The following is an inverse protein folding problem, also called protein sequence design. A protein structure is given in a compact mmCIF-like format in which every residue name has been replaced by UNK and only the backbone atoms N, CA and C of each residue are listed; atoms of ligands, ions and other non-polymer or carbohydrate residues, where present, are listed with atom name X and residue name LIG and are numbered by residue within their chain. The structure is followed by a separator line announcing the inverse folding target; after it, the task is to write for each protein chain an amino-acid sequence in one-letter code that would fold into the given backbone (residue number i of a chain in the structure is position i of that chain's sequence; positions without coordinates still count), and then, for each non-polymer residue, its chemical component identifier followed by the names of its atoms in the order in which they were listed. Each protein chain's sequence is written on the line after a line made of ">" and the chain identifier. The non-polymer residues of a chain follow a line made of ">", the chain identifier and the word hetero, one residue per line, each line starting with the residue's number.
data_IF_683622282965
#
_entry.id   IF_683622282965
#
_cell.length_a   1.000
_cell.length_b   1.000
_cell.length_c   1.000
_cell.angle_alpha   90.00
_cell.angle_beta   90.00
_cell.angle_gamma   90.00
#
_symmetry.space_group_name_H-M   'P 1'
#
loop_
_entity.id
_entity.type
_entity.pdbx_description
1 polymer ?
#
# COMPACT_ATOMS: atom_id res chain seq x y z
N UNK A 1 -7.66 -1.48 -3.81
CA UNK A 1 -7.59 -0.35 -2.85
C UNK A 1 -8.53 0.93 -3.53
N UNK A 2 -8.78 0.83 -4.90
CA UNK A 2 -9.68 2.40 -5.17
C UNK A 2 -11.14 2.07 -5.05
N UNK A 3 -11.12 0.84 -5.51
CA UNK A 3 -12.72 0.17 -5.52
C UNK A 3 -13.62 0.27 -4.30
N UNK A 4 -12.69 -0.13 -3.23
CA UNK A 4 -13.29 -0.12 -1.71
C UNK A 4 -13.43 1.25 -1.04
N UNK A 5 -12.34 1.83 -1.77
CA UNK A 5 -12.47 3.37 -1.02
C UNK A 5 -13.62 4.39 -2.16
N UNK A 6 -13.82 3.60 -3.29
CA UNK A 6 -15.17 4.40 -3.93
C UNK A 6 -16.57 4.02 -3.11
N UNK A 7 -16.59 2.58 -3.03
CA UNK A 7 -17.44 2.13 -2.12
C UNK A 7 -17.86 2.86 -0.69
N UNK A 8 -16.78 2.64 -0.21
CA UNK A 8 -16.87 3.91 1.05
C UNK A 8 -17.51 5.27 1.08
N UNK A 9 -16.75 6.15 -0.52
CA UNK A 9 -17.57 7.32 -0.54
C UNK A 9 -19.24 7.28 -0.83
N UNK A 10 -19.87 5.94 -1.01
CA UNK A 10 -20.96 6.38 -1.46
C UNK A 10 -21.50 6.00 -0.23
N UNK A 11 -21.26 4.75 0.61
CA UNK A 11 -21.60 4.57 1.90
C UNK A 11 -21.67 5.78 2.59
N UNK A 12 -20.73 6.38 2.38
CA UNK A 12 -20.87 7.99 2.99
C UNK A 12 -21.71 8.59 2.42
N UNK A 13 -22.42 8.53 1.14
CA UNK A 13 -23.50 9.28 1.02
C UNK A 13 -23.18 9.95 -0.46
N UNK A 14 -21.80 10.09 -0.96
CA UNK A 14 -21.42 10.52 -2.23
C UNK A 14 -22.19 10.03 -3.55
N UNK A 15 -22.19 10.88 -4.63
CA UNK A 15 -22.73 10.14 -5.75
C UNK A 15 -20.99 10.21 -6.70
N UNK A 16 -20.78 8.73 -6.47
CA UNK A 16 -19.54 8.53 -7.29
C UNK A 16 -19.77 8.10 -8.51
N UNK A 17 -18.96 8.43 -9.41
CA UNK A 17 -18.05 8.07 -10.45
C UNK A 17 -16.68 7.83 -10.61
N UNK A 18 -16.79 6.41 -11.05
CA UNK A 18 -15.62 5.29 -11.17
C UNK A 18 -15.55 5.20 -12.65
N UNK A 19 -13.68 5.11 -12.69
CA UNK A 19 -13.22 4.64 -14.17
C UNK A 19 -12.26 3.85 -14.00
N UNK A 20 -11.67 2.78 -14.55
CA UNK A 20 -10.79 1.93 -14.47
C UNK A 20 -10.32 1.82 -15.97
N UNK A 21 -8.91 1.78 -16.10
CA UNK A 21 -8.00 1.56 -17.71
C UNK A 21 -8.63 0.61 -18.17
N UNK A 22 -8.97 -0.78 -17.03
CA UNK A 22 -8.97 -2.35 -17.33
C UNK A 22 -10.48 -1.99 -17.25
N UNK A 23 -11.35 -2.55 -18.04
CA UNK A 23 -12.73 -2.20 -17.34
C UNK A 23 -13.31 -3.55 -16.57
N UNK A 24 -12.87 -5.00 -17.03
CA UNK A 24 -13.23 -6.31 -17.03
C UNK A 24 -12.67 -6.77 -15.62
N UNK A 25 -11.85 -6.15 -14.80
CA UNK A 25 -11.46 -6.35 -13.78
C UNK A 25 -12.23 -6.71 -12.65
N UNK A 26 -12.62 -7.53 -11.60
CA UNK A 26 -12.82 -7.85 -10.74
C UNK A 26 -13.80 -7.17 -9.92
N UNK A 27 -12.59 -6.14 -9.77
CA UNK A 27 -12.66 -5.29 -8.09
C UNK A 27 -13.82 -4.04 -9.39
N UNK A 28 -13.53 -3.80 -10.74
CA UNK A 28 -14.84 -3.25 -11.22
C UNK A 28 -16.35 -3.46 -10.96
N UNK A 29 -16.37 -4.12 -11.14
CA UNK A 29 -18.25 -5.30 -10.83
C UNK A 29 -17.96 -4.91 -9.08
N UNK A 30 -16.89 -5.20 -8.48
CA UNK A 30 -17.16 -5.07 -7.11
C UNK A 30 -17.93 -3.62 -6.67
N UNK A 31 -17.06 -2.98 -7.27
CA UNK A 31 -17.55 -1.14 -7.07
C UNK A 31 -18.73 -0.82 -7.73
N UNK A 32 -19.20 -1.20 -8.57
CA UNK A 32 -20.44 -1.49 -9.42
C UNK A 32 -21.43 -2.40 -8.26
N UNK A 33 -21.53 -2.95 -8.10
CA UNK A 33 -22.24 -3.42 -6.84
C UNK A 33 -22.19 -2.95 -5.65
N UNK A 34 -21.39 -2.01 -5.20
CA UNK A 34 -21.68 -1.22 -4.21
C UNK A 34 -22.08 0.18 -4.58
N UNK A 35 -22.63 0.24 -5.59
CA UNK A 35 -23.43 1.94 -6.16
C UNK A 35 -22.46 2.25 -6.97
N UNK A 36 -21.39 2.33 -6.86
CA UNK A 36 -20.53 3.34 -7.82
C UNK A 36 -21.09 3.04 -9.27
N UNK A 37 -21.11 4.45 -9.95
CA UNK A 37 -21.84 4.48 -11.47
C UNK A 37 -20.19 4.20 -12.51
N UNK A 38 -20.10 3.53 -12.87
CA UNK A 38 -19.08 2.96 -14.25
C UNK A 38 -19.18 3.68 -15.08
N UNK A 39 -18.35 4.60 -15.60
CA UNK A 39 -18.32 5.59 -16.51
C UNK A 39 -17.08 4.82 -17.74
N UNK A 40 -17.73 4.69 -18.81
CA UNK A 40 -16.85 3.99 -20.19
C UNK A 40 -15.27 4.67 -20.38
N UNK A 41 -15.13 5.98 -19.89
CA UNK A 41 -13.97 6.54 -20.39
C UNK A 41 -14.14 7.81 -19.56
N UNK A 42 -12.43 7.94 -19.53
CA UNK A 42 -11.80 8.67 -18.20
C UNK A 42 -13.01 10.49 -18.13
N UNK A 43 -13.08 10.81 -19.21
CA UNK A 43 -13.90 12.14 -19.36
C UNK A 43 -15.12 12.33 -18.37
N UNK A 44 -16.28 11.47 -19.38
CA UNK A 44 -17.50 10.88 -18.31
C UNK A 44 -16.94 10.92 -17.16
N UNK A 45 -16.10 10.33 -16.93
CA UNK A 45 -16.48 10.09 -14.88
C UNK A 45 -15.86 11.53 -14.41
N UNK A 46 -15.19 12.46 -15.14
CA UNK A 46 -14.75 13.43 -14.03
C UNK A 46 -15.48 14.90 -14.60
N UNK A 47 -16.40 14.95 -16.23
CA UNK A 47 -16.79 16.26 -16.36
C UNK A 47 -17.68 16.81 -15.37
N UNK A 48 -18.57 16.30 -14.44
CA UNK A 48 -19.63 16.49 -13.48
C UNK A 48 -19.07 16.61 -12.05
N UNK A 49 -17.55 16.20 -11.57
CA UNK A 49 -17.05 15.82 -10.56
C UNK A 49 -16.74 17.34 -10.08
N UNK A 50 -16.84 17.71 -8.44
CA UNK A 50 -16.28 18.56 -7.78
C UNK A 50 -15.22 18.07 -7.07
N UNK A 51 -14.86 16.72 -7.25
CA UNK A 51 -13.84 16.48 -6.53
C UNK A 51 -13.09 14.74 -7.25
N UNK A 52 -11.79 15.21 -7.84
CA UNK A 52 -11.48 13.79 -8.38
C UNK A 52 -10.67 12.71 -7.27
N UNK A 53 -10.94 11.80 -6.93
CA UNK A 53 -9.97 10.60 -6.25
C UNK A 53 -9.28 9.66 -7.70
N UNK A 54 -7.87 9.83 -7.34
CA UNK A 54 -7.01 8.71 -7.69
C UNK A 54 -6.34 8.21 -7.02
N UNK A 55 -6.27 6.79 -7.58
CA UNK A 55 -5.22 5.78 -6.51
C UNK A 55 -4.76 4.87 -7.49
N UNK A 56 -3.58 5.28 -8.18
CA UNK A 56 -2.87 4.17 -9.41
C UNK A 56 -1.64 3.76 -9.09
N UNK A 57 -0.63 3.71 -9.87
CA UNK A 57 0.22 2.93 -9.53
C UNK A 57 1.73 3.19 -9.53
N UNK A 58 1.90 4.22 -10.11
CA UNK A 58 3.10 5.01 -10.49
C UNK A 58 3.21 6.26 -11.06
N UNK A 59 4.22 7.28 -10.45
CA UNK A 59 4.30 8.67 -10.96
C UNK A 59 3.93 8.57 -12.46
N UNK A 60 4.72 7.90 -13.42
CA UNK A 60 3.83 8.12 -15.21
C UNK A 60 2.13 7.96 -15.14
N UNK A 61 1.99 6.72 -14.49
CA UNK A 61 0.28 6.60 -14.66
C UNK A 61 -0.41 8.22 -13.57
N UNK A 62 -0.03 8.46 -12.72
CA UNK A 62 -0.69 9.69 -12.19
C UNK A 62 -0.84 10.76 -13.16
N UNK A 63 0.95 11.39 -13.51
CA UNK A 63 0.90 12.47 -15.02
C UNK A 63 0.00 11.89 -16.05
N UNK A 64 -0.08 10.64 -16.57
CA UNK A 64 -1.07 10.22 -17.43
C UNK A 64 -2.76 10.49 -17.97
N UNK A 65 -2.81 9.79 -16.38
CA UNK A 65 -4.28 10.38 -15.92
C UNK A 65 -4.79 11.53 -15.47
N UNK A 66 -3.69 12.29 -14.54
CA UNK A 66 -4.36 13.54 -14.56
C UNK A 66 -3.88 14.42 -15.42
N UNK A 67 -2.64 14.21 -16.26
CA UNK A 67 -2.46 15.63 -17.06
C UNK A 67 -2.22 15.13 -18.28
N UNK A 68 -2.69 14.34 -18.98
CA UNK A 68 -2.19 13.83 -20.32
C UNK A 68 -3.65 14.62 -20.88
N UNK A 69 -2.91 14.25 -22.82
CA UNK A 69 -4.16 15.53 -23.30
C UNK A 69 -5.16 15.06 -23.01
N UNK A 70 -5.43 13.73 -22.64
CA UNK A 70 -7.12 13.02 -22.60
C UNK A 70 -7.14 12.71 -20.96
N UNK A 71 -6.42 13.47 -20.14
CA UNK A 71 -6.11 13.38 -18.54
C UNK A 71 -7.31 13.98 -18.13
N UNK A 72 -7.93 13.52 -16.46
CA UNK A 72 -9.07 14.12 -15.94
C UNK A 72 -8.85 15.93 -15.81
N UNK A 73 -7.74 16.54 -16.05
CA UNK A 73 -7.77 17.72 -16.30
C UNK A 73 -8.20 18.63 -17.22
N UNK A 74 -8.39 17.72 -18.25
CA UNK A 74 -8.40 18.35 -19.70
C UNK A 74 -10.32 18.27 -19.78
N UNK A 75 -11.00 17.80 -18.75
CA UNK A 75 -12.11 17.32 -18.50
C UNK A 75 -13.00 17.51 -17.33
N UNK A 76 -12.39 17.98 -16.62
CA UNK A 76 -12.72 18.60 -14.92
C UNK A 76 -13.50 19.71 -15.10
N UNK A 77 -14.08 20.26 -14.31
CA UNK A 77 -15.32 21.31 -14.21
C UNK A 77 -13.91 22.17 -13.28
N UNK A 78 -13.89 24.04 -13.48
CA UNK A 78 -13.23 24.73 -13.12
C UNK A 78 -13.85 24.91 -11.44
N UNK A 79 -12.32 24.50 -10.61
CA UNK A 79 -12.23 24.60 -9.47
C UNK A 79 -12.49 23.38 -8.98
N UNK A 80 -12.41 22.46 -9.10
CA UNK A 80 -12.21 20.82 -8.97
C UNK A 80 -10.78 20.69 -8.00
N UNK A 81 -11.39 19.51 -7.06
CA UNK A 81 -10.12 19.74 -6.29
C UNK A 81 -9.69 18.33 -6.67
N UNK A 82 -8.46 17.96 -6.91
CA UNK A 82 -7.72 16.59 -6.88
C UNK A 82 -7.15 15.84 -5.67
N UNK A 83 -7.38 14.70 -5.60
CA UNK A 83 -6.91 14.26 -4.27
C UNK A 83 -6.26 13.04 -4.66
N UNK A 84 -4.95 12.84 -4.70
CA UNK A 84 -4.23 11.59 -5.22
C UNK A 84 -3.52 10.80 -3.56
N UNK A 85 -4.21 9.38 -3.54
CA UNK A 85 -3.58 8.49 -2.68
C UNK A 85 -2.71 7.86 -3.36
N UNK A 86 -1.95 7.77 -4.19
CA UNK A 86 -0.86 6.95 -5.03
C UNK A 86 0.28 7.50 -4.00
N UNK A 87 0.98 6.59 -4.03
CA UNK A 87 2.64 6.93 -3.36
C UNK A 87 3.67 6.93 -4.49
N UNK A 88 3.50 8.45 -4.73
CA UNK A 88 4.43 9.30 -6.05
C UNK A 88 5.92 9.87 -5.48
N UNK A 89 5.88 10.00 -4.39
CA UNK A 89 6.81 11.12 -3.65
C UNK A 89 6.81 12.62 -3.84
N UNK A 90 7.54 13.05 -2.76
CA UNK A 90 7.27 14.47 -2.51
C UNK A 90 7.65 15.16 -3.76
N UNK A 91 8.37 15.04 -4.65
CA UNK A 91 8.99 15.88 -6.36
C UNK A 91 7.47 15.63 -6.93
N UNK A 92 7.30 14.46 -7.29
CA UNK A 92 6.26 13.98 -7.76
C UNK A 92 4.82 14.44 -7.70
N UNK A 93 4.71 14.69 -6.29
CA UNK A 93 2.91 15.37 -6.06
C UNK A 93 3.34 17.13 -6.20
N UNK A 94 4.76 17.39 -6.11
CA UNK A 94 4.94 18.47 -5.90
C UNK A 94 4.90 19.42 -7.44
N UNK A 95 5.19 18.41 -8.71
CA UNK A 95 5.64 18.91 -9.83
C UNK A 95 3.87 18.62 -10.59
N UNK A 96 3.16 17.51 -9.97
CA UNK A 96 1.73 17.40 -10.75
C UNK A 96 0.83 18.58 -9.90
N UNK A 97 0.73 18.83 -8.58
CA UNK A 97 0.58 19.92 -8.36
C UNK A 97 0.51 21.47 -8.90
N UNK A 98 1.99 21.22 -9.19
CA UNK A 98 2.17 22.79 -9.91
C UNK A 98 1.46 22.65 -11.28
N UNK A 99 1.25 21.94 -11.79
CA UNK A 99 0.90 21.51 -13.23
C UNK A 99 -0.77 22.04 -13.34
N UNK A 100 -1.20 21.16 -12.37
CA UNK A 100 -2.78 21.31 -11.96
C UNK A 100 -3.43 22.85 -11.67
N UNK A 101 -2.09 23.08 -10.68
CA UNK A 101 -2.47 24.69 -10.12
C UNK A 101 -2.22 25.35 -11.66
N UNK A 102 -1.71 25.65 -12.49
CA UNK A 102 -1.38 26.59 -13.56
C UNK A 102 -2.47 26.44 -14.44
N UNK A 103 -3.67 25.13 -14.63
CA UNK A 103 -5.13 24.95 -15.13
C UNK A 103 -6.35 25.49 -14.10
N UNK A 104 -5.68 26.29 -13.04
CA UNK A 104 -6.99 26.47 -12.01
C UNK A 104 -7.22 25.46 -10.81
N UNK A 105 -6.50 24.05 -10.77
CA UNK A 105 -7.18 23.05 -10.24
C UNK A 105 -6.32 23.37 -8.81
N UNK A 106 -7.03 22.70 -7.33
CA UNK A 106 -6.44 22.73 -6.30
C UNK A 106 -6.15 20.92 -6.09
N UNK A 107 -4.69 20.42 -5.60
CA UNK A 107 -4.48 19.37 -5.25
C UNK A 107 -3.46 18.96 -4.05
N UNK A 108 -4.13 18.02 -3.65
CA UNK A 108 -3.70 17.24 -2.01
C UNK A 108 -3.06 15.96 -2.75
N UNK A 109 -1.51 15.78 -1.90
CA UNK A 109 -1.42 14.39 -2.16
C UNK A 109 -2.07 14.28 -0.86
N UNK A 110 -2.22 12.43 -0.68
CA UNK A 110 -3.32 11.97 0.46
C UNK A 110 -2.93 10.51 0.53
N UNK A 111 -1.19 9.97 0.36
CA UNK A 111 -0.91 8.81 0.46
C UNK A 111 -1.40 8.15 1.65
N UNK A 112 -1.95 6.79 1.69
CA UNK A 112 -2.13 5.56 2.91
C UNK A 112 -1.53 5.13 3.15
N UNK A 113 -1.72 4.59 4.56
CA UNK A 113 -1.22 3.39 5.33
C UNK A 113 -2.47 2.23 5.61
N UNK A 114 -2.39 1.15 5.66
CA UNK A 114 -3.55 -0.06 5.95
C UNK A 114 -3.97 -1.18 4.96
N UNK A 115 -3.36 -1.02 3.54
CA UNK A 115 -3.47 -2.03 2.74
C UNK A 115 -4.97 -2.13 2.30
N UNK A 116 -5.22 -3.24 1.68
CA UNK A 116 -6.89 -3.13 1.65
C UNK A 116 -7.59 -3.76 2.34
N UNK A 117 -7.57 -4.20 3.43
CA UNK A 117 -8.33 -4.99 4.56
C UNK A 117 -8.84 -2.94 5.07
N UNK A 118 -7.35 -2.02 5.21
CA UNK A 118 -7.80 -1.17 5.64
C UNK A 118 -8.76 -0.48 4.88
N UNK A 119 -8.48 -0.42 3.53
CA UNK A 119 -9.28 0.48 2.44
C UNK A 119 -10.99 -0.23 2.58
N UNK A 120 -10.95 -1.69 2.59
CA UNK A 120 -12.35 -1.74 2.55
C UNK A 120 -13.30 -1.69 3.74
N UNK A 121 -12.89 -1.85 5.10
CA UNK A 121 -13.23 -1.12 6.80
C UNK A 121 -13.28 0.33 6.68
N UNK A 122 -12.81 1.41 6.08
CA UNK A 122 -13.09 2.61 5.91
C UNK A 122 -11.54 2.68 7.41
N UNK A 123 -11.16 2.59 7.56
CA UNK A 123 -9.92 2.49 8.73
C UNK A 123 -8.72 2.61 8.39
N UNK A 124 -8.41 3.57 7.01
CA UNK A 124 -6.84 4.07 6.35
C UNK A 124 -6.55 4.96 7.10
N UNK A 125 -4.86 4.77 7.63
CA UNK A 125 -4.37 6.15 7.83
C UNK A 125 -4.24 6.75 6.70
N UNK A 126 -4.57 8.10 6.30
CA UNK A 126 -4.50 9.11 5.40
C UNK A 126 -3.92 10.77 5.75
N UNK A 127 -2.73 10.43 5.06
CA UNK A 127 -1.31 11.41 5.13
C UNK A 127 -1.67 12.77 4.36
N UNK A 128 -1.95 13.81 4.33
CA UNK A 128 -2.52 14.91 3.67
C UNK A 128 -1.72 16.02 3.43
N UNK A 129 -1.32 16.64 2.53
CA UNK A 129 -0.36 17.41 1.80
C UNK A 129 -1.03 18.42 0.89
N UNK A 130 -0.45 19.66 1.04
CA UNK A 130 -1.72 20.65 0.19
C UNK A 130 -2.72 21.71 0.88
N UNK A 131 -3.10 22.63 0.17
CA UNK A 131 -3.90 23.99 1.24
C UNK A 131 -4.70 23.58 2.07
N UNK A 132 -4.76 24.27 3.70
CA UNK A 132 -5.64 23.97 4.06
C UNK A 132 -7.05 23.89 4.10
N UNK A 133 -7.14 24.95 2.99
CA UNK A 133 -8.78 24.93 2.84
C UNK A 133 -9.16 23.87 1.33
N UNK A 134 -8.75 23.33 1.25
CA UNK A 134 -8.64 22.89 0.28
C UNK A 134 -8.56 21.09 0.99
N UNK A 135 -7.67 21.58 1.78
CA UNK A 135 -7.94 19.87 2.88
C UNK A 135 -9.32 20.19 3.44
N UNK A 136 -10.06 21.04 4.38
CA UNK A 136 -11.05 21.17 4.94
C UNK A 136 -11.99 20.97 4.35
N UNK A 137 -12.04 21.10 2.74
CA UNK A 137 -13.16 20.75 2.00
C UNK A 137 -13.57 19.27 1.63
N UNK A 138 -12.30 18.53 1.47
CA UNK A 138 -11.93 17.19 1.05
C UNK A 138 -11.98 16.24 2.64
N UNK A 139 -12.15 16.79 3.42
CA UNK A 139 -12.12 16.02 5.09
C UNK A 139 -13.36 15.37 5.15
N UNK A 140 -14.41 15.47 4.82
CA UNK A 140 -15.72 14.96 5.06
C UNK A 140 -15.66 13.73 4.59
N UNK A 141 -14.95 13.69 3.01
CA UNK A 141 -15.20 12.24 2.29
C UNK A 141 -13.50 11.63 2.70
N UNK A 142 -12.64 11.94 3.23
CA UNK A 142 -11.79 11.60 3.50
C UNK A 142 -11.99 10.52 4.88
N UNK A 143 -13.06 11.02 5.61
CA UNK A 143 -13.06 10.40 6.75
C UNK A 143 -14.47 8.79 6.54
N UNK A 144 -14.70 9.19 5.43
CA UNK A 144 -15.43 7.69 4.50
C UNK A 144 -14.22 6.89 4.37
N UNK A 145 -13.17 6.84 4.56
CA UNK A 145 -12.12 5.63 3.75
C UNK A 145 -11.08 5.91 4.98
N UNK A 146 -10.77 6.80 6.06
CA UNK A 146 -10.18 6.64 7.26
C UNK A 146 -10.36 6.58 8.41
N UNK A 147 -9.83 5.95 9.04
CA UNK A 147 -10.01 6.79 10.94
C UNK A 147 -8.90 7.82 11.32
N UNK A 148 -7.46 7.45 11.20
CA UNK A 148 -6.09 8.59 10.86
C UNK A 148 -5.96 9.37 9.93
N UNK A 149 -6.68 10.46 10.04
CA UNK A 149 -6.23 11.70 8.95
C UNK A 149 -5.59 12.83 9.52
N UNK A 150 -4.39 13.19 8.94
CA UNK A 150 -3.40 13.83 9.26
C UNK A 150 -3.45 15.47 8.17
N UNK A 151 -3.41 16.58 8.27
CA UNK A 151 -2.65 17.29 7.64
C UNK A 151 -1.27 17.07 8.09
N UNK A 152 -0.24 17.19 6.58
CA UNK A 152 1.54 17.22 7.10
C UNK A 152 1.44 18.27 6.71
N UNK A 153 1.56 19.42 6.00
CA UNK A 153 1.89 20.63 5.85
C UNK A 153 1.65 20.87 3.88
N UNK A 154 2.23 21.40 3.54
CA UNK A 154 1.99 22.03 1.87
C UNK A 154 2.28 20.88 1.64
N UNK A 155 2.13 20.87 -0.51
CA UNK A 155 1.96 20.04 -1.47
C UNK A 155 3.73 19.27 -1.23
N UNK A 156 3.00 17.26 -1.24
CA UNK A 156 4.33 16.95 -0.92
C UNK A 156 4.73 16.46 0.34
N UNK A 157 3.95 17.01 1.54
CA UNK A 157 4.50 16.56 2.85
C UNK A 157 3.66 15.37 3.06
N UNK A 158 2.63 15.00 2.65
CA UNK A 158 1.53 13.81 2.99
C UNK A 158 2.66 12.72 2.32
N UNK A 159 3.26 12.61 1.27
CA UNK A 159 4.34 11.75 0.48
C UNK A 159 5.32 11.72 1.72
N UNK A 160 6.13 12.79 1.96
CA UNK A 160 7.82 12.68 2.59
C UNK A 160 7.10 11.70 3.98
N UNK A 161 5.95 11.92 4.27
CA UNK A 161 5.82 11.29 5.53
C UNK A 161 5.46 9.93 5.27
N UNK A 162 4.72 9.59 3.85
CA UNK A 162 4.43 8.46 4.10
C UNK A 162 5.82 7.67 3.19
N UNK A 163 6.76 8.14 2.75
CA UNK A 163 8.31 7.74 2.26
C UNK A 163 8.74 7.64 4.09
N UNK A 164 8.81 7.84 5.05
CA UNK A 164 9.16 7.75 6.53
C UNK A 164 8.33 6.24 6.80
N UNK A 165 7.22 5.94 6.13
CA UNK A 165 6.34 5.43 6.61
C UNK A 165 6.49 3.86 5.85
N UNK A 166 7.24 4.03 4.86
CA UNK A 166 7.39 2.86 4.59
C UNK A 166 8.82 2.14 4.68
N UNK A 167 10.35 3.43 5.04
CA UNK A 167 10.98 2.30 5.76
C UNK A 167 10.91 2.10 6.89
N UNK A 168 9.69 2.28 7.43
CA UNK A 168 9.64 1.64 8.78
C UNK A 168 8.60 0.21 8.51
N UNK A 169 7.80 0.32 7.87
CA UNK A 169 7.16 -0.97 7.40
C UNK A 169 8.31 -2.07 6.92
N UNK A 170 9.13 -1.68 6.18
CA UNK A 170 10.05 -2.25 5.41
C UNK A 170 11.16 -2.75 6.55
N UNK A 171 11.86 -2.08 7.35
CA UNK A 171 12.15 -2.65 8.56
C UNK A 171 11.73 -3.68 9.31
N UNK A 172 10.23 -3.04 9.77
CA UNK A 172 9.65 -4.26 10.82
C UNK A 172 9.49 -5.51 9.82
N UNK A 173 9.27 -5.76 8.51
CA UNK A 173 9.04 -6.93 7.94
C UNK A 173 10.74 -7.17 8.09
N UNK A 174 11.73 -6.74 7.87
CA UNK A 174 13.07 -6.95 7.73
C UNK A 174 13.60 -7.95 9.20
N UNK A 175 13.01 -6.94 9.91
CA UNK A 175 12.90 -7.41 11.78
C UNK A 175 12.16 -8.86 12.20
N UNK A 176 11.06 -8.89 11.44
CA UNK A 176 10.37 -10.10 11.60
C UNK A 176 10.88 -11.55 11.13
N UNK A 177 11.10 -11.21 9.99
CA UNK A 177 12.04 -12.47 9.01
C UNK A 177 12.62 -12.54 10.14
N UNK A 178 13.92 -12.12 10.33
CA UNK A 178 15.10 -12.46 11.11
C UNK A 178 14.43 -13.04 12.09
N UNK A 179 14.01 -12.29 13.19
CA UNK A 179 13.93 -12.84 14.30
C UNK A 179 12.72 -14.48 14.55
N UNK A 180 12.06 -14.93 13.22
CA UNK A 180 11.70 -15.58 12.74
C UNK A 180 12.74 -16.88 12.37
N UNK A 181 13.45 -16.58 11.72
CA UNK A 181 14.61 -17.36 10.77
C UNK A 181 15.11 -17.88 12.18
N UNK A 182 15.93 -16.74 13.41
CA UNK A 182 16.54 -16.85 13.96
C UNK A 182 15.85 -18.12 15.35
N UNK A 183 14.64 -18.10 15.66
CA UNK A 183 13.77 -18.59 16.55
C UNK A 183 13.66 -20.16 15.97
N UNK A 184 14.09 -20.48 14.94
CA UNK A 184 13.87 -21.91 14.18
C UNK A 184 15.72 -22.39 14.28
N UNK A 185 16.62 -21.37 14.57
CA UNK A 185 17.56 -22.28 14.53
C UNK A 185 18.15 -22.52 15.71
N UNK A 186 17.32 -21.86 16.84
CA UNK A 186 17.54 -22.20 18.62
C UNK A 186 15.90 -22.99 18.87
N UNK A 187 15.65 -23.68 17.79
CA UNK A 187 14.39 -24.62 18.13
C UNK A 187 13.14 -24.16 18.82
N UNK A 188 13.16 -23.10 18.94
CA UNK A 188 11.75 -22.12 19.54
C UNK A 188 10.74 -22.18 18.79
N UNK A 189 9.98 -22.23 19.26
CA UNK A 189 8.48 -22.41 18.39
C UNK A 189 8.11 -21.52 17.94
N UNK A 190 8.20 -20.63 16.64
CA UNK A 190 8.38 -18.93 15.97
C UNK A 190 6.87 -18.56 16.17
N UNK A 191 5.87 -19.22 16.55
CA UNK A 191 4.36 -18.69 17.09
C UNK A 191 4.80 -18.38 18.29
N UNK A 192 5.27 -18.81 19.35
CA UNK A 192 5.76 -18.15 20.74
C UNK A 192 6.32 -16.35 20.65
N UNK A 193 6.89 -16.91 19.45
CA UNK A 193 7.45 -15.35 19.35
C UNK A 193 6.99 -14.87 19.13
N UNK A 194 5.81 -14.67 18.43
CA UNK A 194 4.52 -13.95 17.56
C UNK A 194 4.04 -13.54 18.61
N UNK A 195 3.17 -14.06 20.17
CA UNK A 195 2.95 -14.22 20.77
C UNK A 195 3.31 -13.31 21.75
N UNK A 196 4.46 -13.10 21.95
CA UNK A 196 5.64 -12.85 23.36
C UNK A 196 5.74 -11.57 22.77
N UNK A 197 6.64 -11.30 21.43
CA UNK A 197 6.96 -10.02 21.18
C UNK A 197 6.28 -8.95 20.31
N UNK A 198 5.02 -9.48 20.22
CA UNK A 198 3.92 -8.88 19.81
C UNK A 198 3.05 -7.46 20.95
N UNK A 199 3.13 -8.11 22.23
CA UNK A 199 2.80 -7.13 23.72
C UNK A 199 3.81 -6.52 23.86
N UNK A 200 5.10 -6.66 24.10
CA UNK A 200 6.27 -5.81 24.38
C UNK A 200 6.81 -5.47 23.61
N UNK A 201 7.99 -4.26 23.66
CA UNK A 201 8.92 -2.98 22.99
C UNK A 201 8.70 -3.38 21.60
N UNK A 202 9.12 -4.42 21.55
CA UNK A 202 9.22 -4.99 20.14
C UNK A 202 8.21 -5.14 19.53
N UNK A 203 7.33 -5.31 19.86
CA UNK A 203 5.80 -5.06 18.77
C UNK A 203 5.37 -4.09 17.79
N UNK A 204 5.30 -4.61 17.12
CA UNK A 204 4.93 -3.71 15.24
C UNK A 204 3.80 -4.46 14.69
N UNK A 205 2.52 -3.67 13.62
CA UNK A 205 1.49 -4.22 13.03
C UNK A 205 2.11 -5.17 12.19
N UNK A 206 3.32 -5.11 11.66
CA UNK A 206 3.95 -6.06 11.01
C UNK A 206 3.78 -7.73 11.45
N UNK A 207 4.35 -7.55 12.88
CA UNK A 207 4.90 -8.77 13.88
C UNK A 207 2.90 -9.39 14.32
N UNK A 208 2.24 -8.67 14.62
CA UNK A 208 0.96 -9.45 14.71
C UNK A 208 -0.10 -9.40 13.97
N UNK A 209 0.41 -8.84 12.37
CA UNK A 209 -0.37 -8.87 11.35
C UNK A 209 -0.46 -10.21 10.57
N UNK A 210 0.97 -9.80 10.13
CA UNK A 210 2.11 -10.47 9.09
C UNK A 210 2.70 -11.94 9.64
N UNK A 211 3.02 -11.74 10.59
CA UNK A 211 3.75 -12.93 11.70
C UNK A 211 3.20 -14.40 11.45
N UNK A 212 1.76 -14.12 12.01
CA UNK A 212 0.64 -15.06 11.51
C UNK A 212 0.41 -15.70 10.25
N UNK A 213 0.75 -15.02 8.90
CA UNK A 213 0.46 -15.35 7.85
C UNK A 213 1.81 -15.68 7.64
N UNK A 214 2.91 -15.32 7.77
CA UNK A 214 4.53 -15.96 7.64
C UNK A 214 4.12 -17.94 8.04
N UNK A 215 3.98 -17.85 9.25
CA UNK A 215 3.48 -19.12 9.85
C UNK A 215 2.61 -20.16 8.87
N UNK A 216 1.79 -19.70 8.63
CA UNK A 216 0.90 -20.40 7.58
C UNK A 216 0.81 -20.24 5.99
N UNK A 217 2.26 -19.73 5.99
CA UNK A 217 2.74 -19.88 4.30
C UNK A 217 1.35 -18.86 3.49
N UNK A 218 0.86 -18.49 4.28
CA UNK A 218 -0.19 -17.07 3.29
C UNK A 218 0.34 -15.83 2.68
N UNK A 219 1.21 -16.22 1.38
CA UNK A 219 1.82 -15.29 1.05
C UNK A 219 0.87 -14.44 0.27
N UNK A 220 -0.23 -14.44 -0.13
CA UNK A 220 -1.58 -13.64 -0.56
C UNK A 220 -1.15 -11.94 -0.43
N UNK A 221 -0.94 -11.17 -1.47
CA UNK A 221 -0.82 -9.43 -1.35
C UNK A 221 -1.83 -9.37 -0.30
N UNK A 222 -1.75 -8.86 0.79
CA UNK A 222 -2.28 -7.28 1.21
C UNK A 222 -1.39 -5.91 0.79
N UNK A 223 -0.31 -5.98 0.35
CA UNK A 223 0.76 -4.99 -0.18
C UNK A 223 1.79 -5.82 -0.52
N UNK A 224 2.21 -5.90 -2.14
CA UNK A 224 2.76 -6.56 -2.83
C UNK A 224 4.48 -6.02 -3.01
N UNK A 225 5.14 -7.52 -2.98
CA UNK A 225 6.39 -6.85 -3.39
C UNK A 225 6.99 -6.01 -4.46
N UNK A 226 6.29 -5.77 -5.72
CA UNK A 226 6.61 -4.90 -6.47
C UNK A 226 5.89 -3.70 -6.27
N UNK A 227 4.98 -2.83 -5.77
CA UNK A 227 4.64 -1.83 -4.89
C UNK A 227 5.67 -1.85 -3.77
N UNK A 228 6.67 -2.26 -2.47
CA UNK A 228 7.06 -2.00 -1.89
C UNK A 228 8.56 -1.49 -2.61
N UNK A 229 8.79 -2.40 -3.45
CA UNK A 229 10.20 -2.00 -4.09
C UNK A 229 10.12 -0.73 -4.77
N UNK A 230 8.79 -0.28 -5.66
CA UNK A 230 8.61 0.78 -6.12
C UNK A 230 8.75 2.51 -5.18
N UNK A 231 8.05 1.95 -3.81
CA UNK A 231 7.97 2.68 -2.75
C UNK A 231 9.33 3.16 -2.28
N UNK A 232 10.87 1.86 -2.42
CA UNK A 232 11.92 2.56 -1.94
C UNK A 232 12.65 2.62 -2.79
N UNK A 233 12.52 2.45 -4.07
CA UNK A 233 13.40 3.32 -5.25
C UNK A 233 12.58 5.12 -4.63
N UNK A 234 11.09 5.62 -5.01
CA UNK A 234 10.66 6.69 -4.03
C UNK A 234 11.63 7.08 -2.51
N UNK A 235 11.92 6.30 -1.90
CA UNK A 235 12.59 6.61 -0.19
C UNK A 235 14.17 7.04 -1.05
N UNK A 236 14.54 5.69 -2.14
CA UNK A 236 16.00 6.78 -2.36
C UNK A 236 16.21 8.21 -3.21
N UNK A 237 15.42 8.44 -4.05
CA UNK A 237 14.99 9.59 -4.62
C UNK A 237 15.06 10.71 -3.75
N UNK A 238 14.05 10.48 -2.93
CA UNK A 238 14.08 11.42 -1.85
C UNK A 238 15.18 11.43 -0.59
N UNK A 239 16.03 10.59 -0.25
CA UNK A 239 17.37 10.35 0.32
C UNK A 239 18.36 11.32 -0.34
N UNK A 240 18.30 10.85 -1.50
CA UNK A 240 19.36 11.91 -2.03
C UNK A 240 20.78 10.82 -1.21
N UNK A 241 21.76 11.66 -1.50
CA UNK A 241 23.05 11.18 -1.23
C UNK A 241 23.22 10.51 0.95
N UNK A 242 22.15 10.92 1.14
CA UNK A 242 21.96 10.27 2.42
C UNK A 242 22.12 8.53 2.69
N UNK A 243 22.88 8.24 3.67
CA UNK A 243 22.64 6.53 3.85
C UNK A 243 21.40 6.06 4.24
N UNK A 244 21.01 5.19 3.88
CA UNK A 244 19.74 4.23 4.80
C UNK A 244 20.12 2.95 4.44
N UNK A 245 20.70 2.53 5.35
CA UNK A 245 21.51 1.26 5.04
C UNK A 245 20.10 -0.39 5.35
N UNK A 246 19.01 0.28 6.13
CA UNK A 246 17.84 -0.54 6.45
C UNK A 246 17.39 -0.68 5.09
N UNK A 247 16.95 0.75 4.38
CA UNK A 247 16.71 0.24 3.36
C UNK A 247 17.16 -0.22 2.05
N UNK A 248 18.22 -0.35 1.82
CA UNK A 248 18.97 -0.93 1.46
C UNK A 248 19.13 -2.30 1.33
N UNK A 249 19.17 -3.06 2.84
CA UNK A 249 19.06 -4.53 3.26
C UNK A 249 17.62 -4.48 2.44
N UNK A 250 16.63 -4.01 2.96
CA UNK A 250 15.51 -4.24 2.68
C UNK A 250 15.07 -4.34 0.88
N UNK A 251 15.54 -3.61 0.34
CA UNK A 251 15.72 -3.51 -1.14
C UNK A 251 16.30 -4.70 -1.85
N UNK A 252 17.49 -5.25 -1.02
CA UNK A 252 18.08 -6.37 -1.48
C UNK A 252 17.12 -7.94 -1.20
N UNK A 253 16.35 -8.06 -0.23
CA UNK A 253 15.69 -8.88 0.30
C UNK A 253 14.56 -9.17 -0.83
N UNK A 254 13.75 -7.94 -1.04
CA UNK A 254 12.27 -7.61 -1.52
C UNK A 254 12.96 -8.28 -2.83
N UNK A 255 14.38 -7.68 -3.64
CA UNK A 255 14.39 -8.00 -5.05
C UNK A 255 15.06 -9.53 -4.97
N UNK A 256 15.28 -10.13 -3.88
CA UNK A 256 15.43 -11.71 -4.00
C UNK A 256 14.31 -12.60 -4.18
N UNK A 257 13.26 -12.03 -3.26
CA UNK A 257 12.09 -12.41 -3.06
C UNK A 257 11.34 -12.45 -4.18
N UNK A 258 11.31 -11.53 -4.81
CA UNK A 258 10.88 -11.10 -6.57
C UNK A 258 10.96 -12.02 -7.35
N UNK A 259 12.34 -12.25 -7.01
CA UNK A 259 13.03 -12.99 -8.37
C UNK A 259 12.29 -14.42 -8.34
N UNK A 260 12.25 -15.14 -7.20
CA UNK A 260 11.52 -16.30 -6.79
C UNK A 260 10.62 -16.69 -7.85
N UNK A 261 9.83 -18.37 -8.21
CA UNK A 261 9.41 -18.72 -8.99
C UNK A 261 9.05 -18.50 -10.18
N UNK A 262 10.45 -17.86 -10.76
CA UNK A 262 10.10 -17.55 -11.82
C UNK A 262 9.56 -15.89 -12.22
N UNK A 263 10.03 -15.07 -10.88
CA UNK A 263 9.19 -13.88 -10.70
C UNK A 263 8.08 -13.71 -10.62
N UNK A 264 7.14 -14.75 -10.14
CA UNK A 264 6.01 -14.53 -9.58
C UNK A 264 6.00 -13.58 -7.97
N UNK A 265 7.29 -13.88 -7.17
CA UNK A 265 7.49 -13.49 -6.05
C UNK A 265 7.13 -12.49 -5.75
N UNK A 266 7.44 -11.25 -6.77
CA UNK A 266 7.23 -9.80 -6.92
C UNK A 266 5.36 -9.33 -6.39
N UNK A 267 4.37 -10.62 -6.89
CA UNK A 267 3.26 -10.26 -6.62
C UNK A 267 2.87 -10.83 -5.33
N UNK A 268 3.60 -11.59 -4.69
CA UNK A 268 3.12 -11.97 -3.20
C UNK A 268 3.32 -10.78 -2.29
N UNK A 269 2.55 -10.56 -1.37
CA UNK A 269 3.14 -9.51 -0.44
C UNK A 269 4.20 -9.38 0.26
N UNK A 270 4.56 -8.78 1.08
CA UNK A 270 5.81 -8.17 1.73
C UNK A 270 6.28 -9.57 2.41
N UNK A 271 5.22 -10.20 3.18
CA UNK A 271 5.57 -11.00 4.25
C UNK A 271 6.00 -12.47 3.46
N UNK A 272 6.01 -12.53 2.27
CA UNK A 272 6.83 -13.55 1.72
C UNK A 272 8.21 -12.97 1.69
N UNK A 273 8.98 -12.01 1.90
CA UNK A 273 10.21 -11.91 2.27
C UNK A 273 10.82 -12.57 3.20
N UNK A 274 9.84 -13.47 4.32
CA UNK A 274 10.58 -14.63 5.20
C UNK A 274 11.44 -15.41 3.58
N UNK A 275 10.79 -15.96 2.84
CA UNK A 275 11.43 -16.74 2.00
C UNK A 275 12.77 -16.90 1.51
N UNK A 276 13.63 -15.78 1.18
CA UNK A 276 14.92 -15.61 1.39
C UNK A 276 16.01 -15.83 2.81
N UNK A 277 15.13 -15.96 3.48
CA UNK A 277 15.55 -16.24 4.82
C UNK A 277 15.93 -17.88 5.46
N UNK A 278 15.55 -18.99 4.10
CA UNK A 278 15.33 -20.17 3.99
C UNK A 278 14.17 -20.75 4.30
N UNK A 279 13.58 -21.45 3.65
CA UNK A 279 13.01 -22.62 4.22
C UNK A 279 12.85 -23.11 5.49
N UNK A 280 11.37 -23.14 6.31
CA UNK A 280 11.82 -23.55 7.24
C UNK A 280 11.89 -25.22 6.70
N UNK A 281 12.78 -26.45 7.88
CA UNK A 281 12.66 -27.81 7.87
C UNK A 281 11.21 -28.18 7.85
N UNK A 282 10.74 -28.85 6.45
CA UNK A 282 9.92 -29.55 6.46
C UNK A 282 9.20 -30.23 7.56
N UNK A 283 8.70 -30.02 8.33
CA UNK A 283 8.14 -31.13 9.24
C UNK A 283 8.13 -32.47 8.83
N UNK A 284 9.05 -33.16 9.46
CA UNK A 284 9.30 -34.81 9.04
C UNK A 284 8.02 -35.16 9.53
N UNK A 285 7.56 -35.68 8.58
CA UNK A 285 6.50 -36.90 7.80
C UNK A 285 6.10 -37.36 9.09
N UNK A 286 5.06 -37.40 9.55
CA UNK A 286 4.78 -38.32 10.69
C UNK A 286 4.28 -39.23 10.24
N UNK A 287 4.34 -39.99 9.06
CA UNK A 287 5.02 -41.14 8.98
C UNK A 287 6.41 -41.72 9.31
N UNK A 288 7.10 -40.92 9.31
CA UNK A 288 8.25 -41.22 9.66
C UNK A 288 9.10 -41.69 11.42
N UNK A 289 8.38 -41.45 11.66
CA UNK A 289 8.13 -41.23 13.19
C UNK A 289 7.68 -42.74 13.41
N UNK A 290 6.86 -43.40 12.85
CA UNK A 290 6.79 -44.71 13.28
C UNK A 290 7.44 -46.25 13.09
N UNK A 291 8.67 -45.85 12.20
CA UNK A 291 9.61 -46.73 12.30
C UNK A 291 10.64 -47.08 13.09
N UNK A 292 10.80 -46.22 14.53
CA UNK A 292 12.18 -46.50 15.21
C UNK A 292 11.57 -47.26 16.91
N UNK A 293 10.37 -47.69 16.47
CA UNK A 293 10.08 -48.18 17.97
C UNK A 293 10.44 -49.67 18.07
N UNK A 294 11.07 -50.74 17.24
CA UNK A 294 10.69 -52.10 17.36
C UNK A 294 12.33 -52.13 17.43
N UNK A 295 13.31 -52.15 18.10
CA UNK A 295 14.47 -52.19 18.40
C UNK A 295 15.35 -51.91 19.76
N UNK A 296 14.52 -52.27 20.37
CA UNK A 296 15.26 -52.83 22.04
C UNK A 296 14.60 -53.90 22.86
N UNK A 297 14.55 -55.07 22.75
CA UNK A 297 14.92 -56.24 23.28
C UNK A 297 15.83 -56.53 23.37
#
# INVERSE_FOLDING_TARGET
>A
MGSAMAANLVRGGATVTGWNRTADRPTVAQAAAAGVAIAPDLRSAVESAEMVFSCLGDVPDVEQVLLGASGAAAAAPAGALFVDYTTIGSIGAIAIGQALAAQGFGFLDAPVSGGDVGAQRGTLTIMVGGDPAAFDRAYPWLACMGQTIRHCGPIGSGQAVKLCNQVLAAGHMMALCEALALARSQQIDPQLVVEVCSTGAAGSWALANLGPKILHQDFAPGFAIEHMQKDLRLVRDAAGDRPLPLTDLAEQVFRQTAALDGGQGAKQGTQAASRAYGQPPQDPDPSSLSMQSDTIR
#
